data_IF_414691821515
#
_entry.id   IF_414691821515
#
_cell.length_a   1.000
_cell.length_b   1.000
_cell.length_c   1.000
_cell.angle_alpha   90.00
_cell.angle_beta   90.00
_cell.angle_gamma   90.00
#
_symmetry.space_group_name_H-M   'P 1'
#
loop_
_entity.id
_entity.type
_entity.pdbx_description
1 polymer ?
#
# COMPACT_ATOMS: atom_id res chain seq x y z
N UNK A 1 2.45 14.15 -0.26
CA UNK A 1 3.30 13.12 0.13
C UNK A 1 2.68 13.06 1.49
N UNK A 2 2.97 14.33 2.61
CA UNK A 2 2.76 13.68 3.70
C UNK A 2 0.98 13.52 4.15
N UNK A 3 0.31 14.10 3.36
CA UNK A 3 -0.96 13.64 3.50
C UNK A 3 -1.56 11.74 2.97
N UNK A 4 -0.62 11.45 2.03
CA UNK A 4 -0.63 10.57 1.68
C UNK A 4 0.16 8.64 2.98
N UNK A 5 1.38 9.39 2.87
CA UNK A 5 1.69 8.60 4.22
C UNK A 5 1.32 8.88 5.31
N UNK A 6 0.49 9.31 5.78
CA UNK A 6 -0.48 9.78 7.31
C UNK A 6 -1.62 8.87 7.27
N UNK A 7 -2.53 9.31 5.86
CA UNK A 7 -3.62 8.31 5.84
C UNK A 7 -3.42 7.37 5.22
N UNK A 8 -2.03 6.72 4.74
CA UNK A 8 -1.77 5.31 4.44
C UNK A 8 -1.19 4.30 6.28
N UNK A 9 -0.42 5.36 6.84
CA UNK A 9 -0.45 4.97 8.30
C UNK A 9 -1.83 4.51 9.27
N UNK A 10 -2.40 5.53 9.33
CA UNK A 10 -4.02 5.35 9.58
C UNK A 10 -4.05 3.96 9.03
N UNK A 11 -4.40 3.86 7.48
CA UNK A 11 -5.03 2.80 6.69
C UNK A 11 -4.70 1.39 7.77
N UNK A 12 -3.18 1.09 7.73
CA UNK A 12 -2.43 0.24 8.23
C UNK A 12 -2.84 -0.25 9.42
N UNK A 13 -2.87 0.81 10.64
CA UNK A 13 -3.31 0.13 11.80
C UNK A 13 -4.93 0.05 11.89
N UNK A 14 -6.03 0.29 11.06
CA UNK A 14 -7.43 0.10 10.46
C UNK A 14 -7.58 -1.38 10.05
N UNK A 15 -6.54 -1.96 9.33
CA UNK A 15 -6.53 -3.26 8.53
C UNK A 15 -5.75 -4.01 9.73
N UNK A 16 -4.65 -3.77 10.50
CA UNK A 16 -4.12 -4.53 11.71
C UNK A 16 -5.48 -4.96 12.70
N UNK A 17 -5.95 -3.99 13.26
CA UNK A 17 -6.99 -4.28 14.35
C UNK A 17 -8.34 -4.97 13.84
N UNK A 18 -8.43 -4.71 12.19
CA UNK A 18 -9.91 -5.70 11.72
C UNK A 18 -9.20 -7.53 11.72
N UNK A 19 -7.93 -7.65 11.39
CA UNK A 19 -7.41 -9.18 11.11
C UNK A 19 -7.16 -9.32 12.83
N UNK A 20 -6.52 -8.57 13.74
CA UNK A 20 -6.87 -8.97 14.99
C UNK A 20 -7.88 -9.29 15.13
N UNK A 21 -9.20 -9.20 15.30
CA UNK A 21 -10.62 -9.22 15.37
C UNK A 21 -11.03 -10.37 14.90
N UNK A 22 -10.03 -11.09 13.71
CA UNK A 22 -10.20 -12.31 13.24
C UNK A 22 -11.56 -12.36 12.32
N UNK A 23 -11.10 -10.91 11.60
CA UNK A 23 -11.80 -10.37 10.35
C UNK A 23 -11.24 -10.52 8.87
N UNK A 24 -12.06 -10.87 7.91
CA UNK A 24 -10.94 -10.54 6.40
C UNK A 24 -11.32 -8.90 5.96
N UNK A 25 -10.32 -7.73 5.93
CA UNK A 25 -10.23 -6.72 5.49
C UNK A 25 -10.72 -6.09 4.19
N UNK A 26 -11.76 -5.87 4.14
CA UNK A 26 -12.61 -5.21 2.62
C UNK A 26 -11.84 -3.48 2.75
N UNK A 27 -10.68 -3.39 2.00
CA UNK A 27 -10.60 -1.89 1.71
C UNK A 27 -11.44 -1.27 0.11
N UNK A 28 -12.23 -0.47 0.36
CA UNK A 28 -12.98 0.56 -0.60
C UNK A 28 -12.23 1.36 -0.72
N UNK A 29 -11.67 1.84 -1.91
CA UNK A 29 -10.48 2.70 -2.19
C UNK A 29 -11.27 4.22 -2.32
N UNK A 30 -10.13 5.18 -2.33
CA UNK A 30 -9.95 6.01 -3.53
C UNK A 30 -9.06 5.26 -4.40
N UNK A 31 -7.93 5.65 -5.15
CA UNK A 31 -7.02 5.39 -6.29
C UNK A 31 -5.86 4.65 -5.39
N UNK A 32 -5.31 4.08 -5.83
CA UNK A 32 -4.19 2.59 -5.46
C UNK A 32 -3.33 3.18 -4.78
N UNK A 33 -3.05 3.92 -4.44
CA UNK A 33 -1.90 4.36 -3.37
C UNK A 33 -2.16 4.14 -2.10
N UNK A 34 -3.94 3.88 -2.01
CA UNK A 34 -4.19 3.22 -0.70
C UNK A 34 -3.44 1.86 -0.32
N UNK A 35 -3.36 1.04 -1.41
CA UNK A 35 -2.48 -0.57 -0.94
C UNK A 35 -1.28 -0.47 -0.29
N UNK A 36 -0.46 0.52 -0.12
CA UNK A 36 0.69 1.16 0.88
C UNK A 36 0.24 0.57 1.81
N UNK A 37 -0.58 1.37 2.48
CA UNK A 37 -1.12 0.90 3.88
C UNK A 37 -1.90 -0.41 4.01
N UNK A 38 -2.82 -0.50 2.74
CA UNK A 38 -2.82 -2.23 2.94
C UNK A 38 -2.41 -3.20 3.36
N UNK A 39 -1.29 -3.14 2.41
CA UNK A 39 -0.33 -4.10 3.00
C UNK A 39 0.74 -3.92 3.24
N UNK A 40 0.62 -3.10 4.22
CA UNK A 40 1.55 -2.76 5.45
C UNK A 40 0.88 -3.22 6.65
N UNK A 41 -0.68 -3.48 6.49
CA UNK A 41 -1.66 -3.53 7.72
C UNK A 41 -1.42 -5.26 7.73
N UNK A 42 -1.48 -5.51 6.57
CA UNK A 42 -1.47 -7.59 6.15
C UNK A 42 -0.48 -7.85 6.58
N UNK A 43 0.83 -7.03 6.07
CA UNK A 43 2.23 -7.59 6.34
C UNK A 43 2.58 -8.24 7.88
N UNK A 44 1.70 -7.52 9.04
CA UNK A 44 1.98 -7.54 10.01
C UNK A 44 1.48 -9.22 10.75
N UNK A 45 0.77 -9.54 9.97
CA UNK A 45 0.36 -10.66 10.39
C UNK A 45 0.45 -12.08 9.69
N UNK A 46 1.57 -11.89 8.26
CA UNK A 46 1.79 -13.34 7.81
C UNK A 46 3.51 -12.81 7.27
N UNK A 47 4.41 -14.05 7.74
CA UNK A 47 5.55 -13.70 7.31
C UNK A 47 6.19 -14.12 5.72
N UNK A 48 4.84 -14.80 5.19
CA UNK A 48 4.94 -15.06 3.78
C UNK A 48 3.64 -14.64 3.14
N UNK A 49 3.67 -13.32 2.86
CA UNK A 49 2.85 -12.80 2.36
C UNK A 49 2.99 -13.15 0.59
N UNK A 50 1.45 -13.69 0.20
CA UNK A 50 1.46 -13.24 -1.27
C UNK A 50 0.52 -12.53 -1.42
N UNK A 51 1.14 -11.46 -2.69
CA UNK A 51 -0.02 -10.46 -3.56
C UNK A 51 -0.27 -10.80 -4.74
N UNK A 52 -1.80 -10.88 -4.91
CA UNK A 52 -2.30 -11.02 -6.95
C UNK A 52 -2.24 -9.65 -6.87
N UNK A 53 -1.82 -8.78 -7.63
CA UNK A 53 -1.91 -7.73 -8.42
C UNK A 53 -2.50 -7.42 -10.01
N UNK A 54 -3.77 -7.72 -9.45
CA UNK A 54 -4.62 -7.40 -10.63
C UNK A 54 -4.60 -6.12 -11.47
N UNK A 55 -3.99 -5.53 -12.14
CA UNK A 55 -4.27 -4.11 -12.88
C UNK A 55 -4.01 -4.58 -13.97
N UNK A 56 -4.42 -2.93 -15.15
CA UNK A 56 -3.48 -2.90 -16.07
C UNK A 56 -2.04 -2.45 -16.22
N UNK A 57 -1.50 -1.76 -14.90
CA UNK A 57 0.02 -1.13 -14.95
C UNK A 57 0.36 -1.97 -13.85
N UNK A 58 2.21 -1.81 -13.69
CA UNK A 58 2.60 -2.21 -12.53
C UNK A 58 2.69 -1.65 -11.35
N UNK A 59 2.13 -0.41 -11.05
CA UNK A 59 2.46 -0.10 -10.34
C UNK A 59 3.71 0.13 -9.71
N UNK A 60 4.70 0.31 -9.87
CA UNK A 60 5.90 -0.28 -9.67
C UNK A 60 6.70 0.99 -10.11
N UNK A 61 6.77 2.42 -10.23
CA UNK A 61 7.39 3.75 -10.57
C UNK A 61 7.71 4.15 -9.25
N UNK A 62 9.07 4.55 -9.23
CA UNK A 62 10.02 4.92 -8.30
C UNK A 62 9.98 6.69 -8.50
N UNK A 63 10.04 7.32 -7.47
CA UNK A 63 10.59 8.82 -7.72
C UNK A 63 11.17 9.46 -9.38
N UNK A 64 12.28 8.25 -9.65
CA UNK A 64 12.90 8.65 -10.76
C UNK A 64 12.00 8.17 -11.81
N UNK A 65 11.74 7.33 -11.88
CA UNK A 65 11.17 6.71 -13.31
C UNK A 65 9.77 7.03 -13.37
N UNK A 66 9.17 7.71 -12.51
CA UNK A 66 7.62 8.12 -12.72
C UNK A 66 7.46 9.00 -14.10
N UNK A 67 6.60 9.02 -15.06
CA UNK A 67 6.54 9.94 -15.83
C UNK A 67 5.47 11.27 -15.24
N UNK A 68 4.67 10.85 -14.34
CA UNK A 68 4.05 12.13 -13.41
C UNK A 68 3.83 11.98 -12.79
N UNK A 69 4.46 11.62 -11.44
CA UNK A 69 4.81 11.74 -10.63
C UNK A 69 3.84 11.40 -9.56
N UNK A 70 2.64 10.91 -10.39
CA UNK A 70 1.73 10.51 -8.72
C UNK A 70 1.59 8.97 -8.44
N UNK A 71 1.45 9.47 -6.95
CA UNK A 71 2.02 8.04 -6.11
C UNK A 71 1.12 6.76 -6.24
N UNK A 72 -0.12 6.92 -7.04
CA UNK A 72 -1.06 5.71 -7.34
C UNK A 72 -0.22 4.75 -8.46
N UNK A 73 0.72 5.08 -9.11
CA UNK A 73 1.59 4.39 -10.17
C UNK A 73 2.65 3.85 -9.27
N UNK A 74 3.42 4.02 -7.57
CA UNK A 74 4.05 3.43 -7.29
C UNK A 74 3.58 2.72 -6.11
N UNK A 75 2.51 2.54 -5.75
CA UNK A 75 2.34 1.44 -4.26
C UNK A 75 3.12 0.16 -4.33
N UNK A 76 3.02 -0.30 -5.11
CA UNK A 76 4.26 -1.55 -5.28
C UNK A 76 5.36 -1.66 -5.37
N UNK A 77 5.71 -0.65 -5.09
CA UNK A 77 7.77 0.02 -5.39
C UNK A 77 7.77 0.06 -3.78
N UNK A 78 6.63 0.85 -3.16
CA UNK A 78 6.82 1.31 -1.89
C UNK A 78 6.71 0.02 -1.55
N UNK A 79 5.68 -0.85 -0.94
CA UNK A 79 5.84 -2.59 -0.33
C UNK A 79 6.67 -3.22 -0.60
N UNK A 80 7.59 -3.08 -2.19
CA UNK A 80 8.87 -3.33 -1.84
C UNK A 80 9.90 -2.90 -1.40
N UNK A 81 9.67 -1.83 -0.64
CA UNK A 81 10.80 -1.20 -0.33
C UNK A 81 11.37 -0.11 -1.02
N UNK A 82 10.93 0.06 -1.97
CA UNK A 82 11.66 0.75 -3.08
C UNK A 82 10.59 2.31 -3.26
N UNK A 83 10.82 3.08 -2.51
CA UNK A 83 10.25 4.64 -2.32
C UNK A 83 11.24 5.38 -1.65
N UNK A 84 10.32 7.17 -1.69
CA UNK A 84 10.62 7.89 -0.81
C UNK A 84 11.60 7.18 0.76
N UNK A 85 12.33 8.30 0.90
CA UNK A 85 12.96 7.72 2.53
C UNK A 85 12.06 8.60 3.70
N UNK A 86 10.97 8.82 3.69
CA UNK A 86 9.94 9.28 4.36
C UNK A 86 8.72 8.08 4.98
#
# INVERSE_FOLDING_TARGET
LDLIAEKNALLAEKVDEVIQSGSFPLVLGGDHSIAIGTLAGVAKHYKNLGVIWYDAHGDLNTVETSPSGNIHGMPLAVSLGIGHSL
#
